data_IF_981018006700
#
_entry.id   IF_981018006700
#
_cell.length_a   1.000
_cell.length_b   1.000
_cell.length_c   1.000
_cell.angle_alpha   90.00
_cell.angle_beta   90.00
_cell.angle_gamma   90.00
#
_symmetry.space_group_name_H-M   'P 1'
#
loop_
_entity.id
_entity.type
_entity.pdbx_description
1 polymer ?
#
# COMPACT_ATOMS: atom_id res chain seq x y z
N UNK A 1 9.39 17.23 -51.18
CA UNK A 1 9.46 15.90 -50.20
C UNK A 1 9.18 16.70 -49.34
N UNK A 2 8.37 16.83 -48.19
CA UNK A 2 8.49 17.73 -47.05
C UNK A 2 9.10 16.72 -45.69
N UNK A 3 10.00 16.77 -45.33
CA UNK A 3 10.82 15.96 -44.17
C UNK A 3 9.93 15.83 -42.87
N UNK A 4 9.16 14.60 -42.59
CA UNK A 4 8.38 14.56 -41.12
C UNK A 4 9.06 14.39 -40.13
N UNK A 5 9.66 15.43 -39.73
CA UNK A 5 10.77 15.67 -38.62
C UNK A 5 9.94 16.56 -37.48
N UNK A 6 8.72 15.48 -37.03
CA UNK A 6 8.07 15.80 -35.73
C UNK A 6 8.93 15.14 -35.00
N UNK A 7 9.28 16.29 -33.85
CA UNK A 7 9.95 16.65 -32.74
C UNK A 7 8.95 15.87 -32.01
N UNK A 8 9.28 14.48 -31.58
CA UNK A 8 8.79 14.05 -30.13
C UNK A 8 8.64 14.54 -29.57
N UNK A 9 7.39 15.45 -28.65
CA UNK A 9 7.76 15.81 -27.44
C UNK A 9 8.24 15.29 -26.46
N UNK A 10 9.24 16.50 -25.59
CA UNK A 10 9.91 15.67 -24.49
C UNK A 10 8.89 15.50 -23.31
N UNK A 11 9.26 13.96 -22.94
CA UNK A 11 8.32 12.97 -22.18
C UNK A 11 7.71 11.47 -23.13
N UNK A 12 7.50 11.79 -24.46
CA UNK A 12 7.10 10.46 -25.34
C UNK A 12 7.78 9.18 -24.73
N UNK A 13 9.32 9.21 -24.59
CA UNK A 13 9.85 8.43 -24.95
C UNK A 13 9.43 7.46 -22.95
N UNK A 14 9.64 8.48 -22.16
CA UNK A 14 9.14 8.03 -21.08
C UNK A 14 7.78 7.61 -20.98
N UNK A 15 7.19 8.19 -21.57
CA UNK A 15 5.35 7.80 -21.17
C UNK A 15 5.30 6.09 -22.30
N UNK A 16 6.11 6.12 -23.59
CA UNK A 16 5.97 5.15 -23.81
C UNK A 16 6.72 4.02 -22.66
N UNK A 17 8.00 4.20 -22.02
CA UNK A 17 8.58 3.40 -21.21
C UNK A 17 7.59 2.30 -20.57
N UNK A 18 6.53 3.55 -19.46
CA UNK A 18 5.87 3.37 -18.52
C UNK A 18 4.64 2.37 -19.10
N UNK A 19 4.10 3.09 -20.21
CA UNK A 19 3.21 1.85 -20.94
C UNK A 19 3.60 -0.01 -20.91
N UNK A 20 4.86 0.55 -21.82
CA UNK A 20 5.43 -0.83 -21.88
C UNK A 20 5.55 -1.45 -20.33
N UNK A 21 5.98 -0.84 -19.19
CA UNK A 21 6.09 -1.54 -18.04
C UNK A 21 4.68 -2.07 -17.46
N UNK A 22 3.70 -1.24 -17.58
CA UNK A 22 2.62 -1.14 -17.15
C UNK A 22 1.66 -2.64 -17.58
N UNK A 23 1.89 -2.33 -18.95
CA UNK A 23 1.44 -4.08 -19.50
C UNK A 23 1.91 -4.90 -19.54
N UNK A 24 3.90 -4.98 -19.07
CA UNK A 24 4.20 -6.30 -18.50
C UNK A 24 3.38 -6.64 -16.99
N UNK A 25 3.70 -5.46 -15.87
CA UNK A 25 2.79 -6.01 -15.14
C UNK A 25 1.43 -6.41 -15.11
N UNK A 26 0.29 -5.96 -15.94
CA UNK A 26 -0.69 -6.45 -16.15
C UNK A 26 -0.41 -7.63 -16.85
N UNK A 27 0.10 -7.96 -17.72
CA UNK A 27 0.44 -9.43 -18.62
C UNK A 27 0.54 -10.50 -17.28
N UNK A 28 1.88 -9.70 -16.54
CA UNK A 28 1.85 -10.83 -15.49
C UNK A 28 0.73 -10.91 -14.21
N UNK A 29 0.06 -10.51 -14.02
CA UNK A 29 -1.78 -10.02 -13.21
C UNK A 29 -2.31 -10.74 -13.52
N UNK A 30 -2.36 -10.74 -15.07
CA UNK A 30 -3.58 -12.11 -15.94
C UNK A 30 -3.06 -13.49 -16.36
N UNK A 31 -1.36 -13.46 -15.57
CA UNK A 31 -0.92 -14.90 -15.26
C UNK A 31 -0.17 -15.35 -16.45
N UNK A 32 -0.05 -14.14 -17.50
CA UNK A 32 0.78 -14.62 -19.07
C UNK A 32 2.02 -13.96 -18.70
N UNK A 33 2.87 -14.90 -17.63
CA UNK A 33 4.09 -14.95 -17.56
C UNK A 33 5.39 -14.68 -18.82
N UNK A 34 4.94 -15.51 -19.96
CA UNK A 34 5.77 -15.33 -20.99
C UNK A 34 5.74 -13.77 -21.71
N UNK A 35 4.34 -13.90 -22.08
CA UNK A 35 4.16 -12.15 -22.69
C UNK A 35 4.39 -11.04 -22.08
N UNK A 36 4.53 -11.19 -20.51
CA UNK A 36 4.57 -10.41 -19.76
C UNK A 36 6.16 -10.46 -19.24
N UNK A 37 7.58 -11.27 -19.36
CA UNK A 37 8.81 -11.34 -19.78
C UNK A 37 9.38 -11.19 -21.17
N UNK A 38 8.11 -11.08 -22.12
CA UNK A 38 8.74 -10.60 -23.72
C UNK A 38 8.51 -8.84 -23.47
N UNK A 39 7.79 -8.34 -22.65
CA UNK A 39 7.22 -6.70 -22.52
C UNK A 39 8.58 -6.27 -21.96
N UNK A 40 9.18 -6.79 -20.88
CA UNK A 40 10.36 -6.53 -19.87
C UNK A 40 11.69 -6.71 -20.84
N UNK A 41 11.87 -7.73 -21.89
CA UNK A 41 13.05 -7.76 -22.73
C UNK A 41 12.42 -6.32 -23.61
N UNK A 42 11.74 -6.09 -24.09
CA UNK A 42 11.21 -4.92 -24.96
C UNK A 42 11.68 -3.18 -24.20
N UNK A 43 11.41 -3.72 -22.77
CA UNK A 43 11.38 -2.41 -21.97
C UNK A 43 12.91 -2.24 -21.96
N UNK A 44 13.69 -3.57 -21.39
CA UNK A 44 14.87 -3.42 -21.76
C UNK A 44 16.02 -2.84 -22.62
N UNK A 45 15.25 -3.34 -23.72
CA UNK A 45 15.95 -3.10 -24.96
C UNK A 45 15.88 -1.74 -25.86
N UNK A 46 14.78 -0.75 -24.94
CA UNK A 46 14.17 0.45 -25.58
C UNK A 46 14.94 1.21 -24.67
N UNK A 47 15.69 0.99 -23.50
CA UNK A 47 16.75 1.58 -22.60
C UNK A 47 16.26 1.99 -21.54
N UNK A 48 14.86 1.56 -20.85
CA UNK A 48 14.48 1.82 -19.69
C UNK A 48 15.56 2.09 -18.27
N UNK A 49 15.25 2.84 -17.51
CA UNK A 49 15.89 2.46 -16.19
C UNK A 49 16.20 1.15 -15.75
N UNK A 50 17.35 1.18 -14.85
CA UNK A 50 17.53 -0.16 -14.30
C UNK A 50 16.44 -0.13 -13.08
N UNK A 51 15.69 0.61 -12.50
CA UNK A 51 15.21 0.48 -11.35
C UNK A 51 13.73 -0.15 -12.21
N UNK A 52 13.18 0.53 -13.36
CA UNK A 52 11.73 0.13 -13.80
C UNK A 52 12.10 -1.41 -14.57
N UNK A 53 12.91 -1.91 -15.19
CA UNK A 53 13.33 -2.89 -15.28
C UNK A 53 13.34 -3.67 -14.19
N UNK A 54 13.75 -3.17 -13.17
CA UNK A 54 13.95 -4.08 -11.89
C UNK A 54 12.63 -4.31 -10.79
N UNK A 55 11.84 -3.35 -11.05
CA UNK A 55 10.57 -3.36 -10.91
C UNK A 55 9.49 -4.12 -11.30
N UNK A 56 9.57 -4.37 -12.52
CA UNK A 56 8.95 -5.05 -13.39
C UNK A 56 9.32 -6.40 -13.25
N UNK A 57 10.32 -7.01 -13.18
CA UNK A 57 10.98 -8.39 -12.90
C UNK A 57 10.59 -8.63 -11.78
N UNK A 58 10.62 -7.57 -10.47
CA UNK A 58 10.28 -8.24 -8.93
C UNK A 58 8.92 -8.49 -8.99
N UNK A 59 8.27 -7.74 -10.01
CA UNK A 59 6.26 -8.36 -9.99
C UNK A 59 6.64 -9.54 -10.29
N UNK A 60 6.71 -9.82 -11.34
CA UNK A 60 6.94 -11.03 -12.28
C UNK A 60 7.37 -12.14 -11.31
N UNK A 61 8.82 -12.16 -10.61
CA UNK A 61 9.07 -12.80 -9.56
C UNK A 61 8.05 -13.31 -8.66
N UNK A 62 7.19 -11.99 -8.24
CA UNK A 62 6.67 -12.55 -7.06
C UNK A 62 5.22 -13.18 -7.09
N UNK A 63 4.89 -12.36 -8.11
CA UNK A 63 3.39 -13.38 -9.16
C UNK A 63 4.14 -15.08 -9.59
N UNK A 64 5.44 -15.65 -9.87
CA UNK A 64 6.02 -16.78 -9.68
C UNK A 64 6.17 -17.90 -8.33
N UNK A 65 5.50 -16.36 -7.66
CA UNK A 65 5.86 -17.01 -5.97
C UNK A 65 7.66 -17.00 -5.49
N UNK A 66 8.13 -16.44 -6.32
CA UNK A 66 9.75 -16.57 -5.67
C UNK A 66 10.05 -15.23 -4.86
N UNK A 67 9.62 -14.95 -3.83
CA UNK A 67 9.16 -13.96 -3.38
C UNK A 67 11.00 -13.59 -2.78
N UNK A 68 12.10 -14.51 -2.18
CA UNK A 68 12.98 -14.03 -2.12
C UNK A 68 14.21 -13.14 -3.33
N UNK A 69 13.66 -13.41 -4.34
CA UNK A 69 14.43 -12.89 -5.57
C UNK A 69 13.68 -11.64 -5.69
N UNK A 70 12.70 -11.52 -5.56
CA UNK A 70 11.57 -10.55 -5.89
C UNK A 70 12.29 -9.14 -4.64
N UNK A 71 12.08 -9.79 -3.48
CA UNK A 71 12.48 -8.53 -2.46
C UNK A 71 13.91 -8.14 -2.69
N UNK A 72 14.94 -8.88 -3.35
CA UNK A 72 15.91 -8.42 -3.40
C UNK A 72 15.75 -7.41 -4.94
N UNK A 73 15.10 -7.42 -5.86
CA UNK A 73 15.04 -6.73 -6.51
C UNK A 73 14.10 -5.10 -6.25
N UNK A 74 13.16 -5.25 -5.12
CA UNK A 74 12.62 -4.38 -4.71
C UNK A 74 13.53 -3.90 -3.93
N UNK A 75 14.47 -4.29 -3.09
CA UNK A 75 15.02 -3.48 -2.13
C UNK A 75 16.23 -2.24 -3.09
N UNK A 76 16.63 -3.07 -4.33
CA UNK A 76 17.39 -2.21 -5.15
C UNK A 76 16.69 -0.84 -5.83
N UNK A 77 15.02 -0.98 -5.79
CA UNK A 77 14.21 -0.41 -6.65
C UNK A 77 14.19 0.78 -5.66
N UNK A 78 14.02 0.68 -4.53
CA UNK A 78 13.58 1.57 -3.29
C UNK A 78 15.20 2.68 -3.10
N UNK A 79 16.09 2.11 -3.96
CA UNK A 79 17.04 3.19 -4.15
C UNK A 79 17.60 3.61 -5.22
N UNK A 80 17.15 3.41 -6.14
CA UNK A 80 16.82 3.75 -8.02
C UNK A 80 15.96 4.71 -8.38
N UNK A 81 14.70 4.38 -7.24
CA UNK A 81 13.40 4.72 -8.47
C UNK A 81 13.09 6.06 -7.57
N UNK A 82 13.12 7.40 -8.68
CA UNK A 82 12.63 8.78 -7.76
C UNK A 82 11.20 8.44 -7.95
N UNK A 83 10.59 8.17 -8.97
CA UNK A 83 9.37 8.23 -9.25
C UNK A 83 7.78 8.40 -8.03
N UNK A 84 7.92 8.92 -7.05
CA UNK A 84 6.73 8.62 -5.87
C UNK A 84 5.87 7.21 -5.75
N UNK A 85 5.26 7.28 -7.07
CA UNK A 85 4.01 6.27 -7.31
C UNK A 85 4.96 5.47 -7.68
N UNK A 86 5.37 4.78 -8.13
CA UNK A 86 6.22 3.64 -8.44
C UNK A 86 7.34 3.20 -7.27
N UNK A 87 7.51 4.08 -6.13
CA UNK A 87 8.04 3.96 -4.99
C UNK A 87 7.10 3.11 -4.19
N UNK A 88 6.22 3.62 -4.13
CA UNK A 88 4.65 3.59 -3.26
C UNK A 88 4.39 2.46 -3.44
N UNK A 89 4.15 1.91 -4.79
CA UNK A 89 3.81 0.50 -5.77
C UNK A 89 4.95 -0.45 -5.58
N UNK A 90 6.07 -0.55 -5.09
CA UNK A 90 7.57 -1.19 -4.70
C UNK A 90 6.86 -1.66 -3.48
N UNK A 91 6.91 -0.74 -2.44
CA UNK A 91 7.02 -0.88 -1.10
C UNK A 91 5.54 -1.37 -0.49
N UNK A 92 4.59 -1.29 -1.33
CA UNK A 92 3.17 -2.46 -1.20
C UNK A 92 3.62 -3.64 -1.47
N UNK A 93 4.30 -3.65 -2.81
CA UNK A 93 4.10 -5.21 -3.46
C UNK A 93 5.49 -6.02 -2.54
N UNK A 94 6.45 -5.17 -2.20
CA UNK A 94 7.22 -5.96 -1.20
C UNK A 94 7.06 -6.32 0.20
N UNK A 95 6.34 -5.52 0.49
CA UNK A 95 5.30 -6.09 1.82
C UNK A 95 4.41 -7.39 1.69
N UNK A 96 3.32 -7.25 0.82
CA UNK A 96 2.53 -8.36 0.02
C UNK A 96 3.91 -9.17 -0.43
N UNK A 97 5.06 -9.26 -0.87
CA UNK A 97 6.11 -10.71 -0.56
C UNK A 97 6.21 -10.85 0.81
N UNK A 98 6.94 -10.13 1.51
CA UNK A 98 7.21 -10.54 2.61
C UNK A 98 5.89 -11.30 3.54
N UNK A 99 4.51 -10.23 3.28
CA UNK A 99 3.36 -11.46 4.04
C UNK A 99 3.05 -12.76 3.28
N UNK A 100 3.21 -12.73 2.32
CA UNK A 100 2.80 -14.11 1.50
C UNK A 100 3.88 -15.23 1.64
N UNK A 101 5.30 -15.02 2.45
CA UNK A 101 5.95 -15.68 3.12
C UNK A 101 6.23 -15.75 4.54
N UNK A 102 4.71 -15.03 5.08
CA UNK A 102 4.50 -15.35 6.52
C UNK A 102 5.39 -14.12 7.42
N UNK A 103 6.30 -13.37 6.95
CA UNK A 103 7.08 -12.39 7.65
C UNK A 103 6.80 -11.32 7.94
N UNK A 104 5.69 -11.64 8.50
CA UNK A 104 5.19 -10.09 9.28
C UNK A 104 5.61 -9.02 9.28
N UNK A 105 6.73 -9.61 10.45
CA UNK A 105 8.07 -8.18 11.10
C UNK A 105 8.69 -7.62 9.76
N UNK A 106 9.27 -7.96 8.51
CA UNK A 106 9.73 -7.77 7.27
C UNK A 106 8.53 -6.73 6.64
N UNK A 107 7.19 -7.17 6.40
CA UNK A 107 6.80 -6.32 6.12
C UNK A 107 6.07 -5.17 6.55
N UNK A 108 6.22 -5.44 7.69
CA UNK A 108 6.15 -4.06 8.47
C UNK A 108 7.01 -3.07 8.39
N UNK A 109 8.58 -3.55 8.72
CA UNK A 109 9.45 -2.74 8.18
C UNK A 109 9.84 -1.94 7.07
N UNK A 110 9.38 -3.07 5.77
CA UNK A 110 9.22 -2.27 4.96
C UNK A 110 8.19 -1.04 4.62
N UNK A 111 6.86 -1.62 4.86
CA UNK A 111 6.03 -0.12 4.98
C UNK A 111 6.54 0.76 5.67
N UNK A 112 7.20 0.59 7.35
CA UNK A 112 7.79 1.81 8.26
C UNK A 112 8.72 2.43 7.13
N UNK A 113 9.69 1.39 6.19
CA UNK A 113 10.68 2.55 5.31
C UNK A 113 9.80 3.37 3.99
N UNK A 114 8.71 2.33 3.98
CA UNK A 114 7.77 3.43 2.87
C UNK A 114 6.97 4.80 3.39
N UNK A 115 6.87 4.69 4.55
CA UNK A 115 6.29 5.97 5.51
C UNK A 115 7.37 7.11 4.94
N UNK A 116 8.78 6.57 5.60
CA UNK A 116 9.82 7.44 6.07
C UNK A 116 10.28 8.11 4.67
N UNK A 117 9.99 7.47 3.46
CA UNK A 117 10.58 7.78 2.23
C UNK A 117 9.94 8.50 1.36
N UNK A 118 8.89 8.00 1.58
CA UNK A 118 7.79 9.04 0.45
C UNK A 118 7.62 10.26 0.84
N UNK A 119 7.50 11.24 0.02
CA UNK A 119 6.72 12.37 0.05
C UNK A 119 5.52 12.78 0.94
N UNK A 120 5.39 13.84 1.72
CA UNK A 120 4.33 13.97 2.60
C UNK A 120 3.08 13.94 1.40
N UNK A 121 1.95 13.12 2.08
CA UNK A 121 1.11 13.08 1.46
C UNK A 121 0.57 11.70 0.45
N UNK A 122 2.02 11.09 0.21
CA UNK A 122 1.66 9.87 -0.81
C UNK A 122 2.20 8.26 -0.08
N UNK A 123 2.23 8.71 1.49
CA UNK A 123 2.34 7.07 1.75
C UNK A 123 1.09 6.79 2.11
N UNK A 124 -0.07 7.37 1.59
CA UNK A 124 -1.63 7.09 2.29
C UNK A 124 -1.71 5.24 2.48
N UNK A 125 -1.41 4.34 1.26
CA UNK A 125 -1.50 3.42 0.82
C UNK A 125 -0.47 2.49 1.96
N UNK A 126 0.64 2.65 2.42
CA UNK A 126 1.46 1.99 3.07
C UNK A 126 1.26 2.34 4.79
N UNK A 127 0.76 3.95 5.19
CA UNK A 127 -0.06 4.17 6.56
C UNK A 127 -0.88 3.48 6.73
N UNK A 128 -2.34 3.07 5.58
CA UNK A 128 -3.35 2.25 5.75
C UNK A 128 -3.08 0.53 5.62
N UNK A 129 -2.22 0.18 5.25
CA UNK A 129 -1.29 -1.03 5.37
C UNK A 129 -0.82 -1.70 6.48
N UNK A 130 -0.13 -0.51 7.12
CA UNK A 130 0.56 -0.82 8.13
C UNK A 130 -0.39 -0.53 9.38
N UNK A 131 -1.26 0.34 9.69
CA UNK A 131 -2.44 0.23 10.44
C UNK A 131 -3.05 -1.05 10.68
N UNK A 132 -3.51 -1.29 9.98
CA UNK A 132 -4.03 -3.08 9.43
C UNK A 132 -3.37 -4.01 9.93
N UNK A 133 -1.95 -4.16 9.48
CA UNK A 133 -1.07 -5.00 10.00
C UNK A 133 -1.00 -4.86 12.23
N UNK A 134 -0.89 -3.83 11.93
CA UNK A 134 -0.57 -3.48 13.42
C UNK A 134 -2.11 -3.70 14.21
N UNK A 135 -3.03 -3.62 13.69
CA UNK A 135 -4.28 -4.21 14.47
C UNK A 135 -4.14 -6.27 14.54
N UNK A 136 -4.09 -5.92 13.21
CA UNK A 136 -3.52 -7.97 13.36
C UNK A 136 -2.48 -8.14 14.16
N UNK A 137 -1.52 -7.58 14.75
CA UNK A 137 -0.18 -8.07 15.93
C UNK A 137 -0.87 -8.24 16.99
N UNK A 138 -1.89 -7.00 17.37
CA UNK A 138 -2.57 -6.66 18.75
C UNK A 138 -3.76 -7.62 18.87
N UNK A 139 -4.08 -8.14 17.82
CA UNK A 139 -5.12 -9.91 18.22
C UNK A 139 -4.74 -10.23 18.37
N UNK A 140 -3.35 -10.85 17.80
CA UNK A 140 -2.53 -11.97 17.74
C UNK A 140 -1.40 -12.29 18.79
N UNK A 141 -1.13 -11.28 19.38
CA UNK A 141 -0.45 -10.65 20.73
C UNK A 141 -0.69 -9.78 21.50
N UNK A 142 -1.14 -10.07 23.02
CA UNK A 142 -2.00 -9.57 23.77
C UNK A 142 -1.11 -8.94 24.69
N UNK A 143 0.48 -9.42 25.15
CA UNK A 143 0.85 -8.34 25.68
C UNK A 143 1.60 -7.41 25.25
N UNK A 144 1.48 -7.06 24.36
CA UNK A 144 2.15 -5.94 23.07
C UNK A 144 0.73 -5.01 22.34
N UNK A 145 -0.68 -5.89 22.75
CA UNK A 145 -1.52 -5.42 21.81
C UNK A 145 -2.00 -3.69 22.49
N UNK A 146 -1.52 -3.40 23.40
CA UNK A 146 -1.94 -1.77 24.02
C UNK A 146 -0.69 -0.88 22.95
N UNK A 147 0.39 -0.97 22.46
CA UNK A 147 1.56 -0.33 22.19
C UNK A 147 1.30 -0.55 20.47
N UNK A 148 0.84 -1.86 20.02
CA UNK A 148 0.43 -2.24 18.43
C UNK A 148 -0.94 -1.09 18.01
N UNK A 149 -1.90 -1.16 19.17
CA UNK A 149 -3.41 -0.85 18.96
C UNK A 149 -3.12 1.17 19.09
N UNK A 150 -2.06 1.56 19.73
CA UNK A 150 -1.92 2.95 19.75
C UNK A 150 -0.73 3.23 18.57
N UNK A 151 -0.27 2.50 17.90
CA UNK A 151 0.51 3.21 16.86
C UNK A 151 -0.45 2.92 15.59
N UNK A 152 -1.43 1.99 15.73
CA UNK A 152 -2.46 1.71 14.71
C UNK A 152 -3.45 3.34 15.01
N UNK A 153 -3.68 3.49 15.74
CA UNK A 153 -4.20 4.86 16.45
C UNK A 153 -3.78 6.21 15.59
N UNK A 154 -2.31 6.33 15.92
CA UNK A 154 -1.60 7.22 15.71
C UNK A 154 -1.84 7.37 13.54
N UNK A 155 -1.40 6.44 12.61
CA UNK A 155 -1.57 6.32 11.44
C UNK A 155 -2.73 6.62 11.34
N UNK A 156 -3.70 5.73 11.62
CA UNK A 156 -5.39 6.26 11.59
C UNK A 156 -5.83 7.72 11.23
N UNK A 157 -5.09 8.38 12.49
CA UNK A 157 -5.91 9.55 12.69
C UNK A 157 -4.76 10.38 11.64
N UNK A 158 -3.80 10.32 11.04
CA UNK A 158 -2.68 10.87 10.45
C UNK A 158 -3.52 10.56 8.77
N UNK A 159 -3.96 9.88 8.63
CA UNK A 159 -4.88 9.30 7.48
C UNK A 159 -6.01 10.55 7.44
N UNK A 160 -6.75 10.35 8.58
CA UNK A 160 -8.19 11.29 8.64
C UNK A 160 -7.36 12.70 8.34
N UNK A 161 -6.76 13.08 9.26
CA UNK A 161 -6.17 14.59 9.07
C UNK A 161 -5.07 14.61 8.00
N UNK A 162 -5.55 14.22 6.66
CA UNK A 162 -4.34 14.29 5.30
C UNK A 162 -5.43 14.12 4.74
N UNK A 163 -6.64 14.04 4.94
CA UNK A 163 -8.14 14.18 4.05
C UNK A 163 -8.35 13.15 3.14
N UNK A 164 -7.56 11.73 3.78
CA UNK A 164 -8.14 10.11 3.27
C UNK A 164 -8.70 9.95 4.22
N UNK A 165 -9.82 9.97 4.44
CA UNK A 165 -11.00 10.25 5.65
C UNK A 165 -11.91 9.21 4.89
N UNK A 166 -11.84 8.00 4.83
CA UNK A 166 -12.79 6.97 3.98
C UNK A 166 -13.59 6.32 4.95
N UNK A 167 -14.49 5.57 4.76
CA UNK A 167 -15.48 5.15 5.91
C UNK A 167 -14.62 3.73 6.61
N UNK A 168 -13.47 2.97 5.58
CA UNK A 168 -13.04 2.04 6.85
C UNK A 168 -11.27 2.64 7.31
N UNK A 169 -11.55 3.61 7.42
CA UNK A 169 -10.00 4.35 7.79
C UNK A 169 -11.02 4.61 9.40
N UNK A 170 -12.24 5.51 9.30
CA UNK A 170 -13.06 5.80 10.67
C UNK A 170 -13.23 4.78 11.27
N UNK A 171 -13.93 3.64 10.44
CA UNK A 171 -14.26 2.58 11.40
C UNK A 171 -13.13 1.96 12.11
N UNK A 172 -11.85 1.65 11.39
CA UNK A 172 -10.83 0.76 11.90
C UNK A 172 -10.46 1.86 13.08
N UNK A 173 -10.29 3.46 13.08
CA UNK A 173 -9.84 3.89 13.81
C UNK A 173 -11.09 4.30 15.63
N UNK A 174 -12.24 3.95 15.17
CA UNK A 174 -13.14 3.59 16.27
C UNK A 174 -12.97 2.30 16.82
N UNK A 175 -12.56 1.43 16.08
CA UNK A 175 -12.57 -0.17 16.51
C UNK A 175 -11.36 -0.08 17.41
N UNK A 176 -10.05 0.76 17.10
CA UNK A 176 -8.79 0.68 17.78
C UNK A 176 -8.71 1.58 18.90
N UNK A 177 -9.85 2.72 18.71
CA UNK A 177 -10.31 3.73 20.19
C UNK A 177 -11.07 3.26 21.25
N UNK A 178 -11.63 2.17 20.85
CA UNK A 178 -12.85 1.06 21.53
C UNK A 178 -11.28 -0.04 22.52
N UNK A 179 -10.33 -0.27 21.78
CA UNK A 179 -9.51 -1.82 22.35
C UNK A 179 -8.74 -0.88 23.28
N UNK A 180 -8.57 0.53 23.01
CA UNK A 180 -7.79 1.42 23.62
C UNK A 180 -8.11 2.02 25.60
N UNK A 181 -9.84 1.38 25.25
CA UNK A 181 -10.37 2.23 26.56
C UNK A 181 -11.12 3.51 26.00
N UNK A 182 -10.93 3.86 24.96
CA UNK A 182 -11.04 5.45 24.30
C UNK A 182 -12.61 6.05 23.86
N UNK A 183 -13.36 5.31 24.71
CA UNK A 183 -14.62 4.86 24.21
C UNK A 183 -15.16 6.42 23.91
N UNK A 184 -15.19 7.73 24.47
CA UNK A 184 -16.11 8.35 24.10
C UNK A 184 -15.31 9.16 22.53
N UNK A 185 -14.07 9.17 21.99
CA UNK A 185 -13.18 9.14 20.46
C UNK A 185 -14.62 7.99 20.04
N UNK A 186 -14.58 6.98 20.49
CA UNK A 186 -14.93 6.08 19.35
C UNK A 186 -16.35 6.40 19.05
N UNK A 187 -16.95 6.51 20.31
CA UNK A 187 -18.96 6.98 20.19
C UNK A 187 -18.88 8.12 18.84
N UNK A 188 -17.80 9.16 19.15
CA UNK A 188 -17.95 10.51 18.01
C UNK A 188 -17.84 9.72 17.11
N UNK A 189 -16.64 9.22 16.46
CA UNK A 189 -16.68 8.51 15.16
C UNK A 189 -17.64 8.09 14.55
N UNK A 190 -18.32 7.33 15.47
CA UNK A 190 -19.43 6.39 15.05
C UNK A 190 -20.55 7.23 15.04
N UNK A 191 -20.63 8.61 15.63
CA UNK A 191 -22.25 8.87 15.78
C UNK A 191 -22.06 9.80 14.34
N UNK A 192 -20.62 10.33 13.99
CA UNK A 192 -20.49 11.36 12.91
C UNK A 192 -20.16 10.17 11.25
N UNK A 193 -20.42 9.15 11.50
CA UNK A 193 -20.63 8.08 10.19
C UNK A 193 -22.21 8.12 10.25
N UNK A 194 -22.91 7.50 11.64
CA UNK A 194 -24.21 7.35 10.97
C UNK A 194 -25.03 8.47 10.62
N UNK A 195 -24.60 10.26 10.81
CA UNK A 195 -24.95 10.98 10.54
C UNK A 195 -25.09 10.68 8.89
N UNK A 196 -23.75 10.42 8.87
CA UNK A 196 -23.26 10.88 7.25
C UNK A 196 -24.21 9.72 6.07
N UNK A 197 -23.94 8.89 7.03
CA UNK A 197 -25.23 7.31 6.30
C UNK A 197 -25.48 6.77 7.21
N UNK A 198 -26.95 7.09 7.13
CA UNK A 198 -27.92 6.59 8.17
C UNK A 198 -28.82 5.00 8.16
N UNK A 199 -28.10 4.74 6.65
CA UNK A 199 -28.82 3.46 6.17
C UNK A 199 -28.02 2.65 5.84
N UNK A 200 -26.45 2.72 6.92
CA UNK A 200 -25.46 1.86 6.62
C UNK A 200 -25.65 1.17 8.33
N UNK A 201 -25.91 -0.03 8.43
CA UNK A 201 -26.47 -0.63 9.96
C UNK A 201 -24.74 -1.22 10.19
N UNK A 202 -24.11 -1.20 10.00
CA UNK A 202 -22.79 -1.18 10.27
C UNK A 202 -22.24 -0.60 11.70
N UNK A 203 -22.43 0.51 10.89
CA UNK A 203 -22.11 1.36 12.31
C UNK A 203 -23.32 1.20 13.29
N UNK A 204 -24.59 0.96 13.69
CA UNK A 204 -25.46 0.70 14.50
C UNK A 204 -25.02 -0.66 15.33
N UNK A 205 -23.86 -1.41 14.60
CA UNK A 205 -23.56 -2.76 15.00
C UNK A 205 -22.23 -2.31 16.22
N UNK A 206 -21.47 -1.63 15.73
CA UNK A 206 -20.44 -1.14 15.95
C UNK A 206 -20.73 -0.52 17.15
N UNK A 207 -21.31 0.34 17.31
CA UNK A 207 -22.04 1.61 18.40
C UNK A 207 -22.42 0.23 19.35
N UNK A 208 -23.24 -0.51 19.00
CA UNK A 208 -24.10 -1.49 20.17
C UNK A 208 -22.36 -2.80 21.01
N UNK A 209 -21.42 -2.69 20.08
CA UNK A 209 -20.66 -3.63 20.79
C UNK A 209 -19.76 -2.46 21.28
N UNK A 210 -19.67 -1.18 21.36
CA UNK A 210 -18.57 -0.32 22.16
C UNK A 210 -19.58 -0.24 23.51
N UNK A 211 -20.56 -0.23 23.32
CA UNK A 211 -21.94 -0.13 24.42
C UNK A 211 -21.88 -1.19 25.42
N UNK A 212 -21.93 -2.09 24.37
CA UNK A 212 -21.56 -3.89 25.68
C UNK A 212 -20.05 -3.67 26.40
N UNK A 213 -19.24 -2.83 25.54
CA UNK A 213 -17.52 -3.44 26.23
C UNK A 213 -17.26 -2.10 27.63
N UNK A 214 -18.58 -0.79 27.55
CA UNK A 214 -18.71 -0.25 28.91
C UNK A 214 -19.28 -1.01 29.95
N UNK A 215 -20.15 -1.98 30.30
CA UNK A 215 -20.42 -2.49 31.46
C UNK A 215 -19.82 -3.50 31.87
#
# INVERSE_FOLDING_TARGET
MRCWNCRRPSGYREQVLKAIGGLAIALANDGKLEEAQQELDTLQKKGASFGDCDLVAAEILSLQKNYDQALALYIKVFNEVEDPQLLSHAYLSAANAALNQDDMEKAVRILKQGCQNLPEGQAVLQKEMLADLMMQQAASDKENAEEYYAEAQQLLEELVDSGYDTIATRLNLATVLQALDQYSEAEKVLKDLQEQYPSDYRFDMQMAYLLIDQL
#
